data_IF_760071864135
#
_entry.id   IF_760071864135
#
_cell.length_a   1.000
_cell.length_b   1.000
_cell.length_c   1.000
_cell.angle_alpha   90.00
_cell.angle_beta   90.00
_cell.angle_gamma   90.00
#
_symmetry.space_group_name_H-M   'P 1'
#
loop_
_entity.id
_entity.type
_entity.pdbx_description
1 polymer ?
#
# COMPACT_ATOMS: atom_id res chain seq x y z
N UNK A 1 -53.71 56.61 30.35
CA UNK A 1 -51.71 56.16 30.03
C UNK A 1 -52.72 54.96 29.98
N UNK A 2 -52.11 54.46 28.43
CA UNK A 2 -52.08 53.38 28.04
C UNK A 2 -51.04 52.87 27.62
N UNK A 3 -50.17 51.78 28.39
CA UNK A 3 -48.88 51.28 28.22
C UNK A 3 -49.11 50.12 27.25
N UNK A 4 -48.98 50.24 25.99
CA UNK A 4 -48.37 49.15 24.82
C UNK A 4 -47.36 48.30 25.22
N UNK A 5 -47.51 47.09 24.88
CA UNK A 5 -46.15 46.16 25.24
C UNK A 5 -45.52 45.24 23.58
N UNK A 6 -44.73 45.66 23.34
CA UNK A 6 -44.58 45.38 21.95
C UNK A 6 -43.51 43.66 21.79
N UNK A 7 -43.93 42.49 22.35
CA UNK A 7 -43.07 41.68 21.81
C UNK A 7 -42.38 41.34 20.31
N UNK A 8 -40.96 41.19 20.06
CA UNK A 8 -39.94 40.59 19.70
C UNK A 8 -40.14 39.65 19.52
N UNK A 9 -40.58 39.05 18.19
CA UNK A 9 -40.25 37.40 17.54
C UNK A 9 -39.35 37.34 17.13
N UNK A 10 -37.93 36.73 17.05
CA UNK A 10 -36.90 36.42 16.45
C UNK A 10 -37.26 34.95 15.73
N UNK A 11 -37.57 35.13 14.29
CA UNK A 11 -37.45 34.05 13.60
C UNK A 11 -35.97 33.74 13.38
N UNK A 12 -35.13 32.41 14.40
CA UNK A 12 -33.77 32.20 13.78
C UNK A 12 -33.67 31.01 12.79
N UNK A 13 -33.57 30.94 11.36
CA UNK A 13 -33.20 30.41 10.96
C UNK A 13 -32.02 29.67 10.48
N UNK A 14 -32.14 28.70 11.59
CA UNK A 14 -30.71 27.92 11.66
C UNK A 14 -30.09 27.04 10.39
N UNK A 15 -29.75 27.84 9.59
CA UNK A 15 -28.24 26.96 8.32
C UNK A 15 -27.83 25.94 9.48
N UNK A 16 -28.06 24.58 8.96
CA UNK A 16 -27.27 23.35 9.37
C UNK A 16 -26.17 23.68 8.04
N UNK A 17 -25.18 23.98 8.48
CA UNK A 17 -24.14 24.11 7.37
C UNK A 17 -23.43 22.63 7.50
N UNK A 18 -23.50 21.68 6.40
CA UNK A 18 -22.59 20.25 6.69
C UNK A 18 -21.45 20.93 6.28
N UNK A 19 -20.40 20.90 7.36
CA UNK A 19 -18.85 20.44 7.29
C UNK A 19 -18.83 19.69 6.52
N UNK A 20 -17.78 19.33 5.50
CA UNK A 20 -17.42 18.53 4.94
C UNK A 20 -16.44 17.61 5.89
N UNK A 21 -17.07 16.12 5.53
CA UNK A 21 -16.35 15.52 7.00
C UNK A 21 -14.78 15.30 6.24
N UNK A 22 -14.05 15.21 7.72
CA UNK A 22 -12.64 15.25 7.10
C UNK A 22 -12.27 14.29 6.32
N UNK A 23 -11.70 14.45 5.65
CA UNK A 23 -10.90 13.41 4.94
C UNK A 23 -10.17 12.06 5.84
N UNK A 24 -10.04 11.27 4.97
CA UNK A 24 -9.26 10.31 6.17
C UNK A 24 -8.18 10.41 6.28
N UNK A 25 -7.68 10.77 6.70
CA UNK A 25 -5.73 11.14 7.01
C UNK A 25 -4.97 9.81 7.27
N UNK A 26 -4.39 10.10 6.12
CA UNK A 26 -3.05 8.83 5.88
C UNK A 26 -3.20 8.05 4.36
N UNK A 27 -4.34 7.40 3.79
CA UNK A 27 -4.26 6.88 3.22
C UNK A 27 -3.26 7.68 1.75
N UNK A 28 -2.67 7.10 0.86
CA UNK A 28 -1.04 7.53 0.88
C UNK A 28 0.41 7.56 0.80
N UNK A 29 0.39 7.85 2.37
CA UNK A 29 1.33 7.68 3.05
C UNK A 29 2.29 6.72 2.75
N UNK A 30 3.66 6.83 2.17
CA UNK A 30 4.83 5.67 2.06
C UNK A 30 4.39 4.71 3.73
N UNK A 31 5.05 3.66 3.37
CA UNK A 31 4.97 2.50 4.15
C UNK A 31 5.86 1.43 3.86
N UNK A 32 6.44 0.96 4.85
CA UNK A 32 7.34 -0.47 4.33
C UNK A 32 6.59 -1.66 4.95
N UNK A 33 6.23 -2.69 4.38
CA UNK A 33 5.82 -3.39 4.48
C UNK A 33 6.47 -4.83 5.83
N UNK A 34 6.13 -5.13 6.75
CA UNK A 34 7.05 -5.78 8.10
C UNK A 34 7.55 -6.97 7.17
N UNK A 35 7.42 -7.62 6.48
CA UNK A 35 7.98 -8.57 5.78
C UNK A 35 9.30 -7.87 5.20
N UNK A 36 9.57 -6.87 4.69
CA UNK A 36 11.07 -6.76 4.55
C UNK A 36 11.87 -6.20 5.52
N UNK A 37 11.47 -6.39 7.27
CA UNK A 37 12.33 -6.32 8.51
C UNK A 37 12.76 -7.60 8.49
N UNK A 38 12.08 -9.29 7.36
CA UNK A 38 13.00 -10.45 7.46
C UNK A 38 14.11 -10.78 6.28
N UNK A 39 15.11 -11.04 7.13
CA UNK A 39 16.12 -10.68 5.61
C UNK A 39 15.73 -11.92 5.16
N UNK A 40 15.14 -12.98 5.23
CA UNK A 40 15.12 -14.03 4.22
C UNK A 40 14.26 -13.60 2.94
N UNK A 41 13.37 -12.47 3.28
CA UNK A 41 12.19 -12.07 2.43
C UNK A 41 12.79 -11.45 0.87
N UNK A 42 12.87 -11.84 -0.23
CA UNK A 42 13.26 -11.58 -1.38
C UNK A 42 12.78 -10.41 -1.98
N UNK A 43 11.09 -10.53 -1.63
CA UNK A 43 10.40 -9.43 -1.90
C UNK A 43 9.16 -9.69 -2.45
N UNK A 44 8.24 -8.83 -2.70
CA UNK A 44 7.04 -9.37 -3.54
C UNK A 44 6.98 -9.47 -5.36
N UNK A 45 5.85 -10.36 -5.68
CA UNK A 45 5.54 -10.43 -6.84
C UNK A 45 4.69 -9.18 -7.46
N UNK A 46 4.99 -9.10 -8.74
CA UNK A 46 3.09 -8.10 -9.38
C UNK A 46 2.68 -8.73 -8.93
N UNK A 47 2.19 -10.05 -9.39
CA UNK A 47 0.69 -10.64 -10.03
C UNK A 47 0.09 -11.03 -8.48
N UNK A 48 0.42 -10.23 -7.61
CA UNK A 48 0.11 -10.90 -5.83
C UNK A 48 -0.53 -8.96 -5.76
N UNK A 49 -1.57 -9.23 -4.60
CA UNK A 49 -1.87 -8.28 -3.98
C UNK A 49 -1.69 -8.70 -2.39
N UNK A 50 -0.99 -8.15 -0.92
CA UNK A 50 -0.82 -7.98 -0.21
C UNK A 50 -1.44 -7.34 0.86
N UNK A 51 -2.02 -7.28 1.96
CA UNK A 51 -2.93 -6.39 2.68
C UNK A 51 -2.03 -6.69 3.93
N UNK A 52 -1.48 -5.78 4.56
CA UNK A 52 -0.43 -6.12 5.74
C UNK A 52 -1.72 -5.46 6.73
N UNK A 53 -2.64 -5.97 7.58
CA UNK A 53 -3.20 -5.28 8.63
C UNK A 53 -2.65 -5.02 10.06
N UNK A 54 -2.94 -3.93 10.26
CA UNK A 54 -2.46 -3.34 11.67
C UNK A 54 -1.20 -2.95 11.47
N UNK A 55 -0.79 -2.27 10.41
CA UNK A 55 0.79 -1.68 10.42
C UNK A 55 0.57 -0.16 11.36
N UNK A 56 2.16 -0.08 12.06
CA UNK A 56 2.02 1.18 12.74
C UNK A 56 2.18 2.33 12.55
N UNK A 57 2.81 2.21 10.94
CA UNK A 57 3.00 3.01 10.15
C UNK A 57 1.90 4.15 9.38
N UNK A 58 0.83 3.29 9.18
CA UNK A 58 -0.34 3.64 8.67
C UNK A 58 -1.11 3.66 9.92
N UNK A 59 -1.79 5.25 9.84
CA UNK A 59 -2.86 5.70 10.63
C UNK A 59 -4.00 4.85 10.34
N UNK A 60 -4.45 4.34 9.08
CA UNK A 60 -5.51 3.67 8.91
C UNK A 60 -5.28 2.43 8.85
N UNK A 61 -4.24 1.64 9.73
CA UNK A 61 -3.87 0.46 10.05
C UNK A 61 -3.62 -0.28 9.01
N UNK A 62 -3.63 0.04 7.66
CA UNK A 62 -3.09 -0.98 6.57
C UNK A 62 -2.33 -0.37 5.62
N UNK A 63 -1.43 -1.06 5.55
CA UNK A 63 -0.50 -1.18 4.70
C UNK A 63 -0.71 -1.80 3.32
N UNK A 64 -1.16 -1.44 2.28
CA UNK A 64 -1.48 -2.27 1.17
C UNK A 64 -0.52 -2.02 -0.21
N UNK A 65 -0.01 -3.34 -0.34
CA UNK A 65 1.30 -4.10 -1.72
C UNK A 65 0.50 -4.40 -2.87
N UNK A 66 0.23 -3.76 -3.58
CA UNK A 66 -0.66 -3.41 -4.55
C UNK A 66 -0.19 -3.85 -6.06
N UNK A 67 0.53 -5.39 -6.43
CA UNK A 67 0.70 -5.40 -7.95
C UNK A 67 2.32 -4.87 -8.24
N UNK A 68 2.86 -5.07 -6.42
CA UNK A 68 4.06 -4.54 -6.51
C UNK A 68 5.45 -5.73 -6.69
N UNK A 69 6.68 -5.09 -7.14
CA UNK A 69 7.44 -6.37 -7.38
C UNK A 69 8.89 -5.91 -6.55
N UNK A 70 9.44 -6.50 -5.80
CA UNK A 70 10.65 -6.73 -5.06
C UNK A 70 10.40 -5.98 -4.13
N UNK A 71 11.41 -4.79 -3.66
CA UNK A 71 11.28 -4.31 -1.65
C UNK A 71 11.05 -2.69 -2.19
N UNK A 72 10.03 -2.17 -1.19
CA UNK A 72 10.08 -0.65 -1.24
C UNK A 72 11.36 -0.39 -0.96
N UNK A 73 12.17 -0.71 0.13
CA UNK A 73 13.34 -0.31 0.91
C UNK A 73 14.86 -0.75 -0.24
N UNK A 74 14.12 -1.25 -1.23
CA UNK A 74 15.43 -1.76 -2.26
C UNK A 74 14.86 -1.56 -4.04
N UNK A 75 15.16 -0.51 -4.36
CA UNK A 75 14.19 -0.25 -5.59
C UNK A 75 15.46 -0.46 -6.81
N UNK A 76 16.19 -0.96 -6.76
CA UNK A 76 16.79 -1.43 -8.01
C UNK A 76 17.12 -2.68 -7.70
N UNK A 77 16.80 -3.47 -6.83
CA UNK A 77 17.45 -4.96 -6.71
C UNK A 77 18.32 -5.46 -6.32
N UNK A 78 18.50 -6.74 -6.45
CA UNK A 78 20.32 -7.28 -6.34
C UNK A 78 20.68 -8.72 -7.01
N UNK A 79 21.56 -9.04 -7.35
CA UNK A 79 21.66 -10.70 -7.98
C UNK A 79 21.59 -11.65 -6.49
N UNK A 80 21.86 -12.94 -7.05
CA UNK A 80 21.92 -13.82 -6.33
C UNK A 80 22.57 -13.95 -5.31
N UNK A 81 23.98 -13.29 -5.91
CA UNK A 81 24.92 -13.19 -4.84
C UNK A 81 25.01 -11.81 -3.75
N UNK A 82 23.99 -11.21 -3.45
CA UNK A 82 24.05 -9.83 -3.03
C UNK A 82 24.55 -8.56 -3.46
N UNK A 83 24.98 -8.81 -4.74
CA UNK A 83 25.69 -7.58 -5.25
C UNK A 83 24.37 -6.36 -5.80
N UNK A 84 24.39 -5.05 -5.64
CA UNK A 84 23.90 -4.50 -6.20
C UNK A 84 24.26 -4.27 -7.98
N UNK A 85 23.27 -3.44 -8.70
CA UNK A 85 23.66 -2.73 -9.92
C UNK A 85 24.43 -1.67 -9.60
N UNK A 86 24.98 -1.26 -10.49
CA UNK A 86 26.42 -0.22 -10.43
C UNK A 86 25.41 1.30 -10.33
N UNK A 87 25.87 2.07 -9.02
CA UNK A 87 25.31 3.09 -8.95
C UNK A 87 23.94 2.92 -7.77
N UNK A 88 24.14 1.62 -7.30
CA UNK A 88 22.89 1.15 -6.32
C UNK A 88 24.05 0.51 -5.34
N UNK A 89 23.25 0.65 -3.76
CA UNK A 89 23.70 0.07 -2.91
C UNK A 89 23.00 -1.24 -2.45
N UNK A 90 23.51 -2.31 -1.96
CA UNK A 90 22.74 -3.56 -2.09
C UNK A 90 21.54 -3.76 -1.05
N UNK A 91 20.65 -4.54 -1.27
CA UNK A 91 19.53 -4.46 -0.39
C UNK A 91 19.94 -4.98 0.99
N UNK A 92 19.52 -4.25 1.39
CA UNK A 92 19.47 -4.46 3.51
C UNK A 92 18.20 -4.70 4.14
N UNK A 93 18.05 -5.36 5.56
CA UNK A 93 16.86 -4.84 6.61
C UNK A 93 16.50 -3.53 6.59
N UNK A 94 15.69 -3.01 6.43
CA UNK A 94 15.21 -1.15 6.23
C UNK A 94 15.67 -0.71 8.03
N UNK A 95 16.98 0.22 7.91
CA UNK A 95 17.24 1.19 9.17
C UNK A 95 18.33 -0.04 9.80
N UNK A 96 18.94 -1.11 8.79
CA UNK A 96 20.28 -1.43 9.15
C UNK A 96 21.29 -2.14 8.38
N UNK A 97 22.20 -2.51 8.88
CA UNK A 97 22.98 -3.26 7.66
C UNK A 97 23.19 -4.68 7.41
N UNK A 98 22.08 -5.59 7.87
CA UNK A 98 21.88 -7.07 7.98
C UNK A 98 21.63 -7.05 6.43
N UNK A 99 21.84 -7.72 5.98
CA UNK A 99 21.84 -8.16 4.52
C UNK A 99 20.69 -9.15 3.99
N UNK A 100 20.19 -9.16 3.23
CA UNK A 100 19.32 -9.95 2.60
C UNK A 100 19.86 -10.99 2.51
N UNK A 101 19.71 -12.28 2.91
CA UNK A 101 20.15 -13.55 2.62
C UNK A 101 18.77 -14.35 1.51
N UNK A 102 17.48 -14.02 1.53
CA UNK A 102 16.35 -14.96 1.07
C UNK A 102 16.31 -15.84 1.77
N UNK A 103 14.98 -17.13 1.18
CA UNK A 103 14.81 -18.03 2.21
C UNK A 103 15.71 -19.28 2.22
N UNK A 104 16.11 -20.04 3.72
CA UNK A 104 17.43 -20.21 3.90
C UNK A 104 16.45 -21.97 4.20
N UNK A 105 17.52 -22.76 4.01
CA UNK A 105 16.84 -24.34 4.69
C UNK A 105 17.17 -24.16 6.21
N UNK A 106 16.85 -25.37 7.23
CA UNK A 106 17.76 -25.21 8.33
C UNK A 106 19.08 -25.52 8.73
N UNK A 107 19.95 -25.61 7.78
CA UNK A 107 21.38 -26.05 7.33
C UNK A 107 21.75 -24.29 6.89
N UNK A 108 21.16 -23.44 6.96
CA UNK A 108 21.29 -22.18 6.22
C UNK A 108 21.64 -22.01 4.94
N UNK A 109 21.59 -22.91 4.13
CA UNK A 109 21.67 -22.61 2.97
C UNK A 109 20.28 -22.12 2.37
N UNK A 110 20.64 -21.35 1.20
CA UNK A 110 19.33 -21.15 0.24
C UNK A 110 18.44 -22.36 0.01
N UNK A 111 17.54 -22.03 0.00
CA UNK A 111 16.37 -23.10 -0.12
C UNK A 111 16.00 -23.14 -1.93
N UNK A 112 16.40 -22.37 -2.11
CA UNK A 112 16.57 -21.84 -3.68
C UNK A 112 17.82 -21.26 -4.01
N UNK A 113 18.54 -22.12 -4.87
CA UNK A 113 19.97 -21.58 -5.09
C UNK A 113 20.23 -20.74 -6.50
N UNK A 114 18.94 -21.02 -6.77
CA UNK A 114 19.29 -19.28 -8.62
C UNK A 114 18.26 -18.46 -7.92
N UNK A 115 17.48 -18.16 -6.90
CA UNK A 115 16.90 -17.46 -6.26
C UNK A 115 18.26 -16.45 -5.22
N UNK A 116 18.62 -17.42 -4.66
CA UNK A 116 19.35 -17.11 -3.14
C UNK A 116 19.11 -15.59 -2.71
N UNK A 117 19.90 -14.68 -2.10
CA UNK A 117 19.55 -13.42 -2.25
C UNK A 117 19.09 -12.50 -3.53
N UNK A 118 18.90 -12.45 -4.53
CA UNK A 118 18.35 -11.91 -5.16
C UNK A 118 17.16 -11.22 -4.97
N UNK A 119 17.18 -9.81 -5.04
CA UNK A 119 15.98 -8.86 -4.63
C UNK A 119 15.59 -8.53 -6.14
N UNK A 120 14.14 -8.78 -6.60
CA UNK A 120 14.13 -8.20 -8.03
C UNK A 120 13.67 -6.52 -8.21
N UNK A 121 14.38 -5.71 -9.00
CA UNK A 121 14.68 -4.63 -9.24
C UNK A 121 12.88 -4.30 -9.36
N UNK A 122 12.16 -3.05 -8.80
CA UNK A 122 11.09 -2.49 -9.16
C UNK A 122 10.83 -2.13 -10.61
N UNK A 123 9.65 -2.24 -10.71
CA UNK A 123 9.21 -1.67 -12.30
C UNK A 123 8.78 -0.44 -12.51
N UNK A 124 9.87 0.03 -13.23
CA UNK A 124 9.53 1.68 -13.58
C UNK A 124 8.07 2.52 -13.64
N UNK A 125 7.00 1.47 -14.05
CA UNK A 125 5.84 2.15 -13.63
C UNK A 125 4.57 1.57 -12.79
N UNK A 126 5.52 0.51 -11.66
CA UNK A 126 4.52 0.06 -10.66
C UNK A 126 5.87 0.74 -9.20
N UNK A 127 6.66 1.65 -9.30
CA UNK A 127 7.29 1.90 -8.33
C UNK A 127 6.56 1.60 -6.96
N UNK A 128 7.17 2.23 -5.41
CA UNK A 128 6.48 1.99 -4.17
C UNK A 128 5.82 2.84 -3.94
N UNK A 129 5.67 4.52 -4.55
CA UNK A 129 4.93 5.19 -4.01
C UNK A 129 3.85 4.89 -4.92
N UNK A 130 3.49 4.43 -6.09
CA UNK A 130 2.40 4.07 -6.90
C UNK A 130 1.53 2.60 -6.57
N UNK A 131 2.48 1.77 -5.74
CA UNK A 131 2.17 0.41 -5.69
C UNK A 131 1.77 0.10 -4.03
N UNK A 132 2.41 0.60 -3.14
CA UNK A 132 3.45 0.61 -2.02
C UNK A 132 2.59 1.92 -1.07
N UNK A 133 1.47 1.67 -0.38
CA UNK A 133 1.42 2.90 0.86
C UNK A 133 0.18 2.56 1.36
N UNK A 134 0.18 2.73 2.20
CA UNK A 134 -1.11 3.08 3.56
C UNK A 134 -2.41 3.15 2.65
N UNK A 135 -3.53 2.14 2.63
CA UNK A 135 -4.44 2.42 2.42
C UNK A 135 -5.32 2.48 3.44
N UNK A 136 -6.94 1.84 3.10
CA UNK A 136 -8.01 1.25 3.70
C UNK A 136 -8.81 0.96 2.85
N UNK A 137 -9.61 0.10 3.50
CA UNK A 137 -10.85 -0.91 2.89
C UNK A 137 -11.48 0.32 2.39
N UNK A 138 -12.68 -0.08 1.68
CA UNK A 138 -13.16 0.81 0.84
C UNK A 138 -14.96 0.15 0.75
N UNK A 139 -14.65 -1.08 0.66
CA UNK A 139 -16.13 -1.93 0.40
C UNK A 139 -15.70 -3.19 0.90
N UNK A 140 -16.97 -3.65 1.01
CA UNK A 140 -16.77 -5.70 0.90
C UNK A 140 -16.32 -6.29 -0.55
N UNK A 141 -16.14 -7.19 -0.97
CA UNK A 141 -16.06 -8.20 -2.19
C UNK A 141 -17.29 -7.96 -3.37
N UNK A 142 -18.51 -7.56 -2.77
CA UNK A 142 -19.19 -7.49 -3.77
C UNK A 142 -19.47 -5.70 -3.92
N UNK A 143 -18.97 -5.19 -3.66
CA UNK A 143 -18.84 -3.32 -3.53
C UNK A 143 -19.25 -2.57 -2.74
N UNK A 144 -20.08 -3.41 -1.34
CA UNK A 144 -20.62 -2.66 -0.50
C UNK A 144 -20.62 -2.39 0.75
N UNK A 145 -21.13 -1.46 1.99
CA UNK A 145 -20.58 -1.03 3.23
C UNK A 145 -21.79 -1.47 3.78
N UNK A 146 -21.42 -2.93 4.26
CA UNK A 146 -22.32 -3.20 5.10
C UNK A 146 -21.97 -2.61 6.32
N UNK A 147 -23.19 -2.27 7.49
CA UNK A 147 -23.45 -1.59 8.51
C UNK A 147 -22.75 -2.08 9.82
N UNK A 148 -21.88 -3.68 10.07
CA UNK A 148 -21.32 -3.94 11.06
C UNK A 148 -20.09 -3.91 10.79
N UNK A 149 -19.61 -3.74 9.39
CA UNK A 149 -17.92 -3.57 9.24
C UNK A 149 -17.99 -2.00 8.89
N UNK A 150 -16.40 -1.47 9.58
CA UNK A 150 -15.67 -0.24 9.33
C UNK A 150 -15.29 -0.08 7.73
N UNK A 151 -15.66 0.61 7.43
CA UNK A 151 -14.94 1.65 5.68
C UNK A 151 -14.84 2.76 5.69
N UNK A 152 -13.73 2.93 4.85
CA UNK A 152 -13.61 4.24 4.61
C UNK A 152 -14.37 4.70 3.97
N UNK A 153 -13.98 6.11 3.06
CA UNK A 153 -14.56 6.98 2.26
C UNK A 153 -13.18 6.96 1.48
N UNK A 154 -12.75 6.79 -0.34
CA UNK A 154 -11.58 7.15 -0.89
C UNK A 154 -11.10 8.47 -0.80
N UNK A 155 -10.48 9.28 0.02
CA UNK A 155 -9.62 10.59 -0.87
C UNK A 155 -9.54 10.93 -1.80
N UNK A 156 -9.62 12.13 -2.31
CA UNK A 156 -9.09 12.96 -3.26
C UNK A 156 -7.86 12.10 -3.86
N UNK A 157 -8.10 11.60 -5.43
CA UNK A 157 -6.81 11.01 -5.89
C UNK A 157 -6.74 9.82 -5.64
N UNK A 158 -8.05 9.30 -4.78
CA UNK A 158 -7.77 7.43 -4.89
C UNK A 158 -9.30 7.13 -5.42
N UNK A 159 -9.44 5.90 -5.60
CA UNK A 159 -10.55 5.43 -6.30
C UNK A 159 -10.39 3.97 -5.43
N UNK A 160 -12.01 3.44 -5.27
CA UNK A 160 -12.26 2.26 -4.62
C UNK A 160 -12.53 1.11 -5.52
N UNK A 161 -11.31 0.16 -5.30
CA UNK A 161 -11.12 -0.57 -5.65
C UNK A 161 -11.02 -2.38 -5.65
N UNK A 162 -11.62 -3.00 -6.26
CA UNK A 162 -11.51 -4.48 -5.88
C UNK A 162 -10.42 -5.28 -6.20
N UNK A 163 -9.53 -5.47 -4.94
CA UNK A 163 -8.14 -5.92 -5.26
C UNK A 163 -7.82 -7.38 -4.59
N UNK A 164 -8.30 -7.68 -3.29
CA UNK A 164 -8.41 -8.97 -2.94
C UNK A 164 -9.77 -9.91 -2.91
N UNK A 165 -9.55 -10.70 -3.85
CA UNK A 165 -10.57 -11.82 -4.02
C UNK A 165 -10.78 -13.05 -3.12
N UNK A 166 -11.48 -13.78 -2.65
CA UNK A 166 -11.56 -14.29 -1.60
C UNK A 166 -10.82 -15.96 -1.79
N UNK A 167 -8.95 -15.74 -0.94
CA UNK A 167 -8.56 -16.45 -1.00
C UNK A 167 -8.68 -17.91 -0.13
N UNK A 168 -9.39 -18.24 -0.25
CA UNK A 168 -9.92 -19.53 0.60
C UNK A 168 -10.21 -19.20 2.33
N UNK A 169 -10.32 -20.49 2.96
CA UNK A 169 -11.09 -20.57 4.03
C UNK A 169 -10.45 -19.73 4.98
N UNK A 170 -10.04 -19.00 4.87
CA UNK A 170 -8.73 -18.36 6.40
C UNK A 170 -8.76 -16.44 6.17
N UNK A 171 -9.13 -15.80 4.96
CA UNK A 171 -9.36 -14.24 5.22
C UNK A 171 -10.16 -13.34 4.92
N UNK A 172 -11.31 -14.22 5.22
CA UNK A 172 -12.36 -13.37 5.27
C UNK A 172 -12.20 -12.11 5.37
N UNK A 173 -11.88 -11.57 6.31
CA UNK A 173 -11.71 -10.15 6.85
C UNK A 173 -11.01 -8.87 5.73
N UNK A 174 -9.61 -9.64 4.89
CA UNK A 174 -9.51 -8.56 4.09
C UNK A 174 -10.03 -8.95 2.77
N UNK A 175 -10.46 -9.98 2.45
CA UNK A 175 -11.25 -9.58 1.01
C UNK A 175 -12.04 -8.19 1.00
N UNK A 176 -12.30 -7.97 -0.10
CA UNK A 176 -12.79 -6.69 -0.78
C UNK A 176 -11.85 -5.47 -1.70
N UNK A 177 -12.77 -4.53 -1.73
CA UNK A 177 -12.26 -3.38 -2.02
C UNK A 177 -11.08 -2.41 -1.49
N UNK A 178 -10.18 -1.94 -1.59
CA UNK A 178 -9.52 -0.60 -1.48
C UNK A 178 -9.30 0.66 -1.98
N UNK A 179 -8.85 2.00 -1.16
CA UNK A 179 -8.49 2.68 -2.32
C UNK A 179 -6.98 2.92 -2.46
N UNK A 180 -7.04 2.99 -3.87
CA UNK A 180 -5.63 3.20 -4.60
C UNK A 180 -5.68 4.41 -5.50
N UNK A 181 -4.51 4.73 -5.39
CA UNK A 181 -3.88 5.82 -6.48
C UNK A 181 -4.57 5.95 -7.53
N UNK A 182 -5.76 6.81 -8.77
CA UNK A 182 -6.52 6.52 -9.61
C UNK A 182 -5.04 6.46 -10.32
N UNK A 183 -5.56 6.11 -11.56
CA UNK A 183 -4.63 6.13 -12.62
C UNK A 183 -2.95 4.94 -12.57
N UNK A 184 -3.02 3.99 -11.25
CA UNK A 184 -2.22 3.03 -10.85
C UNK A 184 -2.37 1.62 -10.77
N UNK A 185 -3.99 1.88 -11.69
CA UNK A 185 -4.63 0.15 -11.88
C UNK A 185 -4.05 -0.65 -11.92
N UNK A 186 -3.51 -1.83 -11.61
CA UNK A 186 -3.36 -2.70 -12.25
C UNK A 186 -3.45 -3.37 -13.73
N UNK A 187 -3.22 -3.80 -14.62
CA UNK A 187 -3.03 -4.08 -16.12
C UNK A 187 -2.20 -5.07 -16.11
N UNK A 188 -2.66 -6.29 -16.25
CA UNK A 188 -1.37 -7.75 -16.28
C UNK A 188 -1.23 -7.62 -17.97
N UNK A 189 -1.80 -6.51 -18.56
CA UNK A 189 -0.85 -6.93 -20.31
C UNK A 189 0.14 -5.25 -20.16
N UNK A 190 -0.12 -4.56 -19.27
CA UNK A 190 0.76 -3.23 -19.47
C UNK A 190 2.23 -3.37 -17.96
N UNK A 191 1.66 -3.97 -17.09
CA UNK A 191 2.20 -3.52 -15.93
C UNK A 191 3.88 -4.03 -16.28
N UNK A 192 4.82 -3.81 -15.64
CA UNK A 192 6.13 -4.11 -15.67
C UNK A 192 6.51 -4.45 -16.96
N UNK A 193 5.71 -3.70 -18.26
CA UNK A 193 6.41 -3.93 -19.61
C UNK A 193 7.39 -2.64 -19.73
N UNK A 194 7.32 -1.85 -18.84
CA UNK A 194 8.19 -0.44 -19.70
C UNK A 194 9.53 -0.76 -18.76
N UNK A 195 10.32 -1.64 -18.26
CA UNK A 195 11.25 -1.86 -17.70
C UNK A 195 11.36 -1.98 -16.26
N UNK A 196 12.75 -2.18 -16.00
CA UNK A 196 12.68 -2.02 -14.40
C UNK A 196 13.58 -1.14 -13.70
N UNK A 197 13.25 -0.72 -13.07
CA UNK A 197 14.30 0.38 -12.00
C UNK A 197 16.06 0.01 -12.21
N UNK A 198 16.32 1.49 -12.81
CA UNK A 198 18.11 0.82 -12.83
C UNK A 198 18.30 2.68 -12.68
N UNK A 199 19.75 2.31 -12.03
CA UNK A 199 20.21 3.59 -11.02
C UNK A 199 20.65 4.49 -11.71
N UNK A 200 21.07 4.35 -13.28
CA UNK A 200 21.94 4.84 -14.27
C UNK A 200 21.10 5.65 -15.41
N UNK A 201 19.46 4.55 -16.09
CA UNK A 201 18.92 4.58 -17.24
C UNK A 201 17.63 4.78 -16.80
N UNK A 202 16.97 4.49 -15.50
CA UNK A 202 15.62 4.68 -15.22
C UNK A 202 15.35 4.64 -13.33
N UNK A 203 15.82 5.69 -13.08
CA UNK A 203 15.74 6.12 -11.39
C UNK A 203 14.52 6.24 -11.15
N UNK A 204 14.34 5.59 -9.94
CA UNK A 204 13.29 5.44 -9.09
C UNK A 204 13.05 5.98 -7.49
N UNK A 205 14.24 6.36 -7.34
CA UNK A 205 14.46 6.93 -6.12
C UNK A 205 14.47 8.45 -6.06
#
# INVERSE_FOLDING_TARGET
MTRTFVIAILLGSGLLAASPGCSEQGVGDPCTPEQEYDATFNGFDEKEVNVESKSFQCRTRVCLVNHFRGRVSCPYGQNAKGDAPTGAAACSVPGTDTKITGPLDPQGNPKDPIKASAVPAQCVDRTADKAVYCSCRCADINGNKPGDQTFCDCPDGFACTPLVTSIGQGNEGLTGSYCIKTGTQYDVNTACNQGECDPTTKKCD
#
